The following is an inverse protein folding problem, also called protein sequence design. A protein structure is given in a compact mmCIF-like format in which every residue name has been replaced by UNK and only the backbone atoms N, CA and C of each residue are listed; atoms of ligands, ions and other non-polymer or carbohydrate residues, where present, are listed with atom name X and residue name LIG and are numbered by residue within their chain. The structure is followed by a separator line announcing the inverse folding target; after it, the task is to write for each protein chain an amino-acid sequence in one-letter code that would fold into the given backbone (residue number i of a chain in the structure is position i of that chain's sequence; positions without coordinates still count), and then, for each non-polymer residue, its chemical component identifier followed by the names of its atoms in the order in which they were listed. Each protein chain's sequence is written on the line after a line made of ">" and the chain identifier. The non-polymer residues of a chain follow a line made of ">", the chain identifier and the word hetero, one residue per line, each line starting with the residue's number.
data_IF_537996969288
#
_entry.id   IF_537996969288
#
_cell.length_a   1.000
_cell.length_b   1.000
_cell.length_c   1.000
_cell.angle_alpha   90.00
_cell.angle_beta   90.00
_cell.angle_gamma   90.00
#
_symmetry.space_group_name_H-M   'P 1'
#
loop_
_entity.id
_entity.type
_entity.pdbx_description
1 polymer ?
#
# COMPACT_ATOMS: atom_id res chain seq x y z
N UNK A 1 -16.64 -25.14 58.15
CA UNK A 1 -16.86 -24.26 58.10
C UNK A 1 -15.51 -23.58 57.55
N UNK A 2 -15.06 -23.11 56.37
CA UNK A 2 -13.85 -22.38 56.30
C UNK A 2 -14.09 -22.63 54.53
N UNK A 3 -15.05 -21.43 54.44
CA UNK A 3 -14.99 -21.51 53.05
C UNK A 3 -13.34 -21.02 52.54
N UNK A 4 -12.46 -21.45 51.44
CA UNK A 4 -11.49 -20.37 50.91
C UNK A 4 -11.54 -19.41 50.31
N UNK A 5 -11.48 -17.98 50.91
CA UNK A 5 -12.12 -17.21 49.42
C UNK A 5 -10.85 -17.29 48.31
N UNK A 6 -11.58 -17.73 47.23
CA UNK A 6 -11.06 -18.18 45.94
C UNK A 6 -10.40 -16.43 45.54
N UNK A 7 -9.57 -15.67 45.41
CA UNK A 7 -9.15 -14.56 44.91
C UNK A 7 -9.39 -14.78 43.32
N UNK A 8 -10.41 -14.57 42.70
CA UNK A 8 -10.91 -14.42 41.40
C UNK A 8 -9.98 -13.14 40.57
N UNK A 9 -9.01 -13.39 40.12
CA UNK A 9 -7.92 -12.30 39.07
C UNK A 9 -8.92 -12.11 37.52
N UNK A 10 -9.64 -11.32 37.95
CA UNK A 10 -9.90 -10.94 36.70
C UNK A 10 -8.65 -10.11 35.95
N UNK A 11 -8.39 -10.84 34.83
CA UNK A 11 -7.46 -9.45 34.16
C UNK A 11 -8.46 -9.38 32.57
N UNK A 12 -7.67 -7.93 32.60
CA UNK A 12 -7.92 -7.11 31.28
C UNK A 12 -7.21 -7.53 30.28
N UNK A 13 -7.60 -8.33 28.90
CA UNK A 13 -6.41 -8.69 28.10
C UNK A 13 -6.67 -7.57 26.51
N UNK A 14 -6.29 -7.08 26.67
CA UNK A 14 -5.86 -6.12 25.33
C UNK A 14 -5.19 -6.39 24.29
N UNK A 15 -5.78 -6.79 23.07
CA UNK A 15 -5.17 -7.31 21.32
C UNK A 15 -5.10 -6.40 20.80
N UNK A 16 -3.91 -6.41 19.70
CA UNK A 16 -3.79 -5.65 18.34
C UNK A 16 -3.51 -7.07 17.40
N UNK A 17 -4.50 -7.23 16.91
CA UNK A 17 -4.76 -8.61 15.72
C UNK A 17 -5.20 -8.13 13.89
N UNK A 18 -4.32 -8.75 13.57
CA UNK A 18 -4.75 -8.74 12.27
C UNK A 18 -5.96 -9.24 11.61
N UNK A 19 -6.36 -10.06 12.38
CA UNK A 19 -7.46 -11.06 12.04
C UNK A 19 -8.05 -11.93 13.56
N UNK A 20 -9.08 -12.31 14.47
CA UNK A 20 -9.63 -12.48 15.32
C UNK A 20 -8.51 -13.75 15.70
N UNK A 21 -8.28 -14.70 14.63
CA UNK A 21 -7.82 -16.09 14.98
C UNK A 21 -6.05 -16.14 13.85
N UNK A 22 -4.85 -16.65 14.76
CA UNK A 22 -3.63 -17.00 14.33
C UNK A 22 -2.55 -15.95 14.28
N UNK A 23 -3.02 -14.60 14.52
CA UNK A 23 -1.88 -13.58 14.53
C UNK A 23 -2.03 -12.79 15.12
N UNK A 24 -1.85 -12.78 16.41
CA UNK A 24 -2.54 -11.90 17.36
C UNK A 24 -1.47 -11.42 18.35
N UNK A 25 -1.17 -10.50 18.67
CA UNK A 25 -0.24 -9.83 19.71
C UNK A 25 -0.97 -10.02 20.96
N UNK A 26 -0.61 -11.19 22.18
CA UNK A 26 -1.47 -10.72 23.33
C UNK A 26 -0.43 -9.51 24.47
N UNK A 27 -1.04 -9.02 25.06
CA UNK A 27 -0.88 -8.54 26.80
C UNK A 27 -2.10 -9.11 27.39
N UNK A 28 -1.62 -9.97 28.39
CA UNK A 28 -2.66 -9.65 29.41
C UNK A 28 -1.81 -9.80 30.87
N UNK A 29 -2.88 -8.84 31.20
CA UNK A 29 -2.64 -7.86 32.84
C UNK A 29 -3.86 -7.74 33.68
N UNK A 30 -3.12 -8.01 35.10
CA UNK A 30 -4.19 -8.14 35.91
C UNK A 30 -4.91 -6.37 36.22
N UNK A 31 -6.04 -6.33 36.83
CA UNK A 31 -7.19 -5.48 36.67
C UNK A 31 -6.37 -4.00 37.21
N UNK A 32 -6.41 -3.43 35.88
CA UNK A 32 -5.64 -1.83 35.82
C UNK A 32 -6.45 -1.06 35.94
N UNK A 33 -6.52 -0.09 37.11
CA UNK A 33 -7.38 0.71 37.53
C UNK A 33 -6.45 2.11 37.11
N UNK A 34 -6.51 2.86 35.88
CA UNK A 34 -5.56 3.93 35.29
C UNK A 34 -5.33 4.06 33.71
N UNK A 35 -5.03 5.16 33.15
CA UNK A 35 -4.30 5.29 31.87
C UNK A 35 -3.81 3.60 31.29
N UNK A 36 -4.04 2.93 30.52
CA UNK A 36 -3.53 1.88 29.85
C UNK A 36 -2.68 2.88 28.17
N UNK A 37 -1.25 2.92 28.23
CA UNK A 37 -0.23 3.26 27.83
C UNK A 37 0.24 1.99 26.80
N UNK A 38 -0.03 1.44 25.66
CA UNK A 38 1.15 0.88 24.73
C UNK A 38 1.45 1.33 23.83
N UNK A 39 2.52 0.94 23.48
CA UNK A 39 3.47 1.04 21.70
C UNK A 39 3.15 0.31 20.96
N UNK A 40 2.66 1.33 19.62
CA UNK A 40 2.72 0.54 18.91
C UNK A 40 3.98 -0.15 17.67
N UNK A 41 4.35 -0.74 17.54
CA UNK A 41 5.25 -1.33 16.74
C UNK A 41 5.38 -0.60 15.35
N UNK A 42 6.92 -0.21 15.39
CA UNK A 42 7.89 0.99 14.36
C UNK A 42 7.45 0.96 13.15
N UNK A 43 7.41 -0.74 12.54
CA UNK A 43 6.96 -0.79 11.35
C UNK A 43 5.57 -1.55 11.00
N UNK A 44 4.75 -1.51 11.47
CA UNK A 44 3.17 -1.48 11.26
C UNK A 44 2.91 -0.94 9.66
N UNK A 45 2.18 -1.73 8.48
CA UNK A 45 2.07 -1.66 7.55
C UNK A 45 0.66 -0.27 7.50
N UNK A 46 0.27 0.14 6.48
CA UNK A 46 -0.70 1.32 6.73
C UNK A 46 -1.86 0.42 7.30
N UNK A 47 -3.10 0.66 7.43
CA UNK A 47 -4.49 0.60 6.84
C UNK A 47 -5.09 0.33 5.47
N UNK A 48 -5.04 -0.66 5.04
CA UNK A 48 -5.45 -1.31 3.47
C UNK A 48 -7.16 -0.93 3.08
N UNK A 49 -8.04 -0.67 2.99
CA UNK A 49 -9.07 -0.93 2.49
C UNK A 49 -9.44 -1.63 1.83
N UNK A 50 -10.52 -2.39 1.33
CA UNK A 50 -10.90 -3.96 0.77
C UNK A 50 -11.98 -2.60 -0.26
N UNK A 51 -11.49 -3.45 -1.44
CA UNK A 51 -12.60 -1.77 -2.17
C UNK A 51 -13.60 -3.24 -2.79
N UNK A 52 -13.03 -4.65 -2.54
CA UNK A 52 -13.98 -5.78 -3.14
C UNK A 52 -14.16 -6.81 -2.19
N UNK A 53 -14.81 -7.97 -1.76
CA UNK A 53 -14.39 -8.57 -0.90
C UNK A 53 -13.28 -9.71 -1.24
N UNK A 54 -13.16 -9.63 -2.18
CA UNK A 54 -12.00 -10.53 -2.64
C UNK A 54 -10.46 -9.63 -2.65
N UNK A 55 -10.71 -8.59 -2.47
CA UNK A 55 -9.41 -7.88 -2.25
C UNK A 55 -8.24 -7.52 -0.85
N UNK A 56 -7.30 -7.96 -1.04
CA UNK A 56 -6.93 -8.12 0.38
C UNK A 56 -6.93 -6.85 1.11
N UNK A 57 -7.12 -6.83 2.26
CA UNK A 57 -7.15 -5.78 3.34
C UNK A 57 -5.85 -5.91 4.62
N UNK A 58 -5.75 -4.79 5.59
CA UNK A 58 -4.58 -4.47 6.46
C UNK A 58 -5.72 -3.53 7.06
N UNK A 59 -6.23 -4.45 8.72
CA UNK A 59 -7.45 -3.74 9.31
C UNK A 59 -6.96 -4.17 10.78
N UNK A 60 -6.58 -3.10 11.76
CA UNK A 60 -6.39 -3.13 13.22
C UNK A 60 -7.60 -3.23 13.92
N UNK A 61 -7.22 -3.93 14.80
CA UNK A 61 -8.77 -3.83 15.77
C UNK A 61 -7.73 -3.69 17.49
N UNK A 62 -8.76 -2.92 18.23
CA UNK A 62 -8.32 -2.82 19.89
C UNK A 62 -9.43 -3.95 20.34
N UNK A 63 -9.32 -5.07 20.48
CA UNK A 63 -9.74 -6.05 21.16
C UNK A 63 -9.68 -6.23 22.55
N UNK A 64 -10.71 -5.71 23.62
CA UNK A 64 -10.81 -5.76 25.19
C UNK A 64 -11.76 -7.09 25.19
N UNK A 65 -11.14 -7.93 25.92
CA UNK A 65 -11.78 -8.79 26.44
C UNK A 65 -11.64 -9.14 27.82
N UNK A 66 -12.63 -9.54 28.60
CA UNK A 66 -12.81 -9.61 30.30
C UNK A 66 -13.11 -11.41 30.47
N UNK A 67 -11.86 -12.09 30.92
CA UNK A 67 -12.22 -13.45 31.11
C UNK A 67 -12.97 -13.51 32.09
N UNK A 68 -14.17 -14.45 32.35
CA UNK A 68 -15.27 -14.08 33.49
C UNK A 68 -14.88 -15.64 33.61
N UNK A 69 -14.91 -16.14 34.85
CA UNK A 69 -14.72 -17.89 35.39
C UNK A 69 -15.35 -18.54 34.71
N UNK A 70 -15.53 -19.89 34.13
CA UNK A 70 -15.92 -20.87 33.57
C UNK A 70 -17.43 -21.02 32.51
N UNK A 71 -18.10 -20.37 33.59
CA UNK A 71 -19.70 -20.64 33.45
C UNK A 71 -20.30 -19.54 32.69
N UNK A 72 -19.74 -18.26 32.36
CA UNK A 72 -20.26 -17.36 31.61
C UNK A 72 -19.51 -17.16 30.85
N UNK A 73 -20.21 -16.84 29.40
CA UNK A 73 -19.96 -16.23 28.13
C UNK A 73 -18.30 -14.92 28.76
N UNK A 74 -17.29 -15.18 28.31
CA UNK A 74 -16.11 -13.78 28.04
C UNK A 74 -16.86 -13.02 26.82
N UNK A 75 -16.83 -11.79 27.93
CA UNK A 75 -17.39 -10.55 26.88
C UNK A 75 -15.95 -9.99 26.26
N UNK A 76 -16.35 -9.61 24.99
CA UNK A 76 -15.66 -9.57 23.87
C UNK A 76 -16.51 -8.13 23.17
N UNK A 77 -15.08 -7.20 22.92
CA UNK A 77 -15.41 -5.60 22.51
C UNK A 77 -14.36 -5.26 21.49
N UNK A 78 -14.56 -5.38 20.34
CA UNK A 78 -13.71 -4.67 19.23
C UNK A 78 -13.97 -3.54 18.69
N UNK A 79 -12.75 -2.69 18.65
CA UNK A 79 -12.92 -1.12 18.13
C UNK A 79 -11.95 -0.94 17.34
N UNK A 80 -12.56 -0.77 15.63
CA UNK A 80 -11.18 -0.80 14.58
C UNK A 80 -10.80 0.64 14.71
N UNK A 81 -9.06 0.10 13.94
CA UNK A 81 -8.19 1.52 14.33
C UNK A 81 -7.74 1.73 12.81
N UNK A 82 -7.37 3.01 12.65
CA UNK A 82 -6.98 3.37 10.90
C UNK A 82 -5.25 3.95 11.16
N UNK A 83 -4.49 3.02 10.78
CA UNK A 83 -3.53 3.28 10.68
C UNK A 83 -2.92 3.93 9.78
N UNK A 84 -2.54 5.02 9.81
CA UNK A 84 -2.34 6.14 8.47
C UNK A 84 -0.81 6.86 8.77
N UNK A 85 0.19 6.50 8.42
CA UNK A 85 1.75 6.70 7.89
C UNK A 85 1.58 7.82 7.27
N UNK A 86 2.14 8.70 8.06
CA UNK A 86 2.78 9.90 7.09
C UNK A 86 3.93 10.19 6.50
N UNK A 87 4.26 9.98 5.57
CA UNK A 87 5.17 10.71 4.95
C UNK A 87 5.94 12.05 4.81
N UNK A 88 7.09 12.32 5.39
CA UNK A 88 7.83 13.69 5.31
C UNK A 88 7.75 13.42 3.93
N UNK A 89 7.09 14.22 2.95
CA UNK A 89 7.88 14.46 1.85
C UNK A 89 9.30 15.56 1.47
N UNK A 90 9.17 16.13 2.49
CA UNK A 90 10.46 17.12 2.71
C UNK A 90 11.59 15.97 3.11
N UNK A 91 11.92 14.74 3.53
CA UNK A 91 12.85 14.59 3.73
C UNK A 91 13.30 13.53 2.44
N UNK A 92 12.33 13.42 1.47
CA UNK A 92 12.67 12.94 -0.22
C UNK A 92 13.65 13.58 -0.69
N UNK A 93 14.31 12.59 -1.18
CA UNK A 93 15.30 13.58 -2.55
C UNK A 93 14.97 13.26 -3.36
N UNK A 94 15.01 14.95 -3.82
CA UNK A 94 14.29 15.02 -5.66
C UNK A 94 15.19 14.87 -6.94
N UNK A 95 14.55 13.68 -7.08
CA UNK A 95 16.06 13.24 -8.70
C UNK A 95 14.87 12.98 -9.48
N UNK A 96 14.81 13.30 -10.83
CA UNK A 96 14.20 12.72 -12.13
C UNK A 96 14.45 11.18 -12.42
N UNK A 97 12.90 10.97 -12.80
CA UNK A 97 13.43 9.16 -13.07
C UNK A 97 13.16 9.60 -14.68
N UNK A 98 13.83 8.25 -15.02
CA UNK A 98 13.92 8.45 -16.75
C UNK A 98 12.99 6.67 -17.09
N UNK A 99 12.33 6.83 -17.98
CA UNK A 99 11.39 5.44 -18.46
C UNK A 99 12.13 5.62 -19.68
N UNK A 100 13.00 3.92 -20.47
CA UNK A 100 12.84 3.87 -21.66
C UNK A 100 11.42 3.00 -21.95
N UNK A 101 11.18 2.85 -23.43
CA UNK A 101 10.05 1.95 -24.11
C UNK A 101 11.22 1.71 -25.80
N UNK A 102 11.75 0.43 -25.89
CA UNK A 102 11.70 0.01 -27.25
C UNK A 102 10.98 -1.32 -27.75
N UNK A 103 10.24 -0.93 -28.67
CA UNK A 103 9.60 -1.97 -29.54
C UNK A 103 10.12 -2.78 -30.49
N UNK A 104 9.15 -3.45 -31.02
CA UNK A 104 10.03 -4.36 -32.30
C UNK A 104 9.85 -3.68 -33.40
N UNK A 105 9.21 -2.84 -33.71
CA UNK A 105 9.11 -1.52 -34.50
C UNK A 105 10.72 -0.48 -34.85
N UNK A 106 11.57 -0.47 -33.87
CA UNK A 106 12.65 0.16 -33.62
C UNK A 106 12.27 1.54 -33.15
N UNK A 107 10.86 1.55 -32.56
CA UNK A 107 10.38 2.70 -32.23
C UNK A 107 11.19 2.72 -30.15
N UNK A 108 11.45 3.91 -30.42
CA UNK A 108 12.17 4.35 -28.91
C UNK A 108 11.42 5.30 -28.33
N UNK A 109 10.62 5.01 -27.49
CA UNK A 109 10.62 6.04 -26.52
C UNK A 109 11.66 6.45 -24.94
N UNK A 110 11.58 7.28 -24.78
CA UNK A 110 12.21 7.83 -23.38
C UNK A 110 11.04 9.08 -23.18
N UNK A 111 11.09 9.14 -21.74
CA UNK A 111 10.43 10.30 -20.91
C UNK A 111 11.14 10.15 -19.72
N UNK A 112 11.15 11.48 -19.06
CA UNK A 112 11.65 12.25 -18.08
C UNK A 112 10.68 12.87 -17.01
N UNK A 113 10.57 12.28 -16.07
CA UNK A 113 9.56 12.71 -15.18
C UNK A 113 10.66 13.47 -14.20
N UNK A 114 9.92 14.56 -13.61
CA UNK A 114 10.84 15.71 -12.95
C UNK A 114 10.92 15.62 -11.26
N UNK A 115 10.40 14.08 -10.65
CA UNK A 115 10.26 13.40 -9.56
C UNK A 115 9.86 12.07 -9.18
N UNK A 116 10.39 11.51 -8.26
CA UNK A 116 10.68 10.12 -8.12
C UNK A 116 9.66 10.00 -7.09
N UNK A 117 9.05 11.20 -6.47
CA UNK A 117 7.41 10.72 -5.48
C UNK A 117 6.20 11.26 -6.21
N UNK A 118 4.95 10.88 -5.99
CA UNK A 118 3.62 11.00 -6.51
C UNK A 118 3.11 11.27 -4.65
N UNK A 119 2.28 12.52 -4.82
CA UNK A 119 1.55 12.42 -3.81
C UNK A 119 -0.40 12.29 -4.52
N UNK A 120 -1.01 12.24 -3.82
CA UNK A 120 -2.63 12.22 -4.88
C UNK A 120 -3.07 13.50 -4.91
N UNK A 121 -3.64 14.41 -5.93
CA UNK A 121 -3.76 15.41 -6.31
C UNK A 121 -2.91 16.23 -6.99
N UNK A 122 -1.85 15.84 -6.92
CA UNK A 122 -0.58 16.62 -7.76
C UNK A 122 -0.06 16.32 -9.11
N UNK A 123 0.20 17.08 -9.80
CA UNK A 123 0.49 16.73 -10.94
C UNK A 123 1.97 16.50 -11.42
N UNK A 124 1.94 15.32 -12.36
CA UNK A 124 3.41 14.58 -12.45
C UNK A 124 3.51 15.55 -14.02
N UNK A 125 4.75 16.15 -14.34
CA UNK A 125 5.28 16.91 -15.18
C UNK A 125 6.10 15.42 -15.44
N UNK A 126 5.44 15.36 -17.34
CA UNK A 126 6.84 14.17 -17.72
C UNK A 126 7.06 14.69 -19.36
N UNK A 127 8.62 15.29 -19.57
CA UNK A 127 9.10 15.08 -20.97
C UNK A 127 9.12 13.89 -21.26
N UNK A 128 9.33 13.76 -22.61
CA UNK A 128 9.48 12.55 -23.44
C UNK A 128 9.73 12.72 -25.14
N UNK A 129 10.52 12.41 -25.70
CA UNK A 129 10.81 12.09 -26.92
C UNK A 129 10.83 10.65 -27.65
N UNK A 130 10.41 10.68 -28.35
CA UNK A 130 10.05 9.17 -29.37
C UNK A 130 10.66 9.60 -30.84
N UNK A 131 11.49 8.37 -31.11
CA UNK A 131 12.57 8.20 -31.85
C UNK A 131 11.61 7.23 -32.84
N UNK A 132 11.50 7.30 -34.44
CA UNK A 132 10.93 6.40 -35.00
C UNK A 132 11.55 6.54 -36.36
N UNK A 133 12.80 6.02 -36.35
CA UNK A 133 13.67 6.10 -37.42
C UNK A 133 12.82 5.16 -38.69
N UNK A 134 12.31 3.89 -38.53
CA UNK A 134 11.41 3.54 -39.54
C UNK A 134 10.25 4.15 -40.52
N UNK A 135 9.78 5.51 -39.46
CA UNK A 135 8.15 6.50 -39.88
C UNK A 135 7.34 4.96 -39.64
N UNK A 136 7.12 4.29 -38.85
CA UNK A 136 6.05 3.00 -38.59
C UNK A 136 4.79 3.83 -38.09
N UNK A 137 3.90 3.51 -38.01
CA UNK A 137 2.60 4.24 -37.70
C UNK A 137 2.26 4.17 -35.92
N UNK A 138 2.67 4.99 -35.40
CA UNK A 138 2.78 4.95 -34.13
C UNK A 138 0.63 5.80 -34.07
N UNK A 139 0.10 4.44 -33.34
CA UNK A 139 -1.23 5.12 -32.72
C UNK A 139 -1.55 5.95 -32.16
N UNK A 140 -0.91 5.60 -30.95
CA UNK A 140 -1.00 6.54 -29.87
C UNK A 140 -0.06 5.98 -28.89
N UNK A 141 0.27 7.06 -27.63
CA UNK A 141 1.24 6.65 -26.38
C UNK A 141 0.09 6.71 -25.41
N UNK A 142 0.50 5.53 -24.60
CA UNK A 142 -0.89 5.08 -23.56
C UNK A 142 0.65 5.44 -22.39
N UNK A 143 0.10 5.80 -21.50
CA UNK A 143 0.57 6.39 -19.54
C UNK A 143 -0.42 5.77 -18.76
N UNK A 144 0.11 4.48 -17.97
CA UNK A 144 -0.56 3.68 -17.08
C UNK A 144 0.13 4.12 -15.72
N UNK A 145 -0.64 4.54 -14.57
CA UNK A 145 -0.08 4.61 -13.17
C UNK A 145 -0.70 3.34 -12.70
N UNK A 146 -0.50 2.11 -12.12
CA UNK A 146 -0.83 1.02 -11.95
C UNK A 146 -0.65 1.02 -10.25
N UNK A 147 -1.44 0.36 -9.20
CA UNK A 147 -1.26 0.12 -7.66
C UNK A 147 -1.15 -1.28 -7.97
N UNK A 148 -0.56 -2.03 -7.29
CA UNK A 148 -0.14 -3.25 -6.90
C UNK A 148 0.04 -3.13 -5.81
N UNK A 149 -0.86 -4.70 -4.83
CA UNK A 149 -1.25 -4.78 -3.55
C UNK A 149 -0.99 -6.60 -4.15
N UNK A 150 -0.06 -6.70 -2.91
CA UNK A 150 0.01 -8.14 -2.38
C UNK A 150 0.06 -8.59 -1.07
N UNK A 151 -0.46 -9.23 -0.01
CA UNK A 151 -0.89 -9.81 1.35
C UNK A 151 -0.96 -11.32 1.20
N UNK A 152 0.01 -12.07 2.04
CA UNK A 152 0.83 -13.15 2.10
C UNK A 152 0.43 -14.37 0.56
N UNK A 153 -0.25 -15.17 0.60
CA UNK A 153 -0.69 -16.32 -0.55
C UNK A 153 -0.92 -16.03 -1.34
N UNK A 154 -2.13 -14.73 -1.34
CA UNK A 154 -3.47 -14.64 -2.21
C UNK A 154 -3.28 -14.26 -3.37
N UNK A 155 -1.95 -14.02 -3.96
CA UNK A 155 -1.19 -13.75 -4.97
C UNK A 155 -1.24 -11.46 -4.97
N UNK A 156 -0.90 -11.34 -6.27
CA UNK A 156 -0.91 -9.74 -6.66
C UNK A 156 -2.36 -9.22 -7.56
N UNK A 157 -2.97 -8.43 -6.53
CA UNK A 157 -3.93 -7.80 -7.13
C UNK A 157 -3.27 -6.28 -7.63
N UNK A 158 -3.61 -5.69 -8.84
CA UNK A 158 -3.49 -4.80 -9.82
C UNK A 158 -4.67 -4.02 -10.17
N UNK A 159 -4.45 -2.47 -9.48
CA UNK A 159 -5.66 -1.48 -9.84
C UNK A 159 -4.44 -0.89 -10.94
N UNK A 160 -5.40 -0.24 -12.07
CA UNK A 160 -5.25 1.30 -12.71
C UNK A 160 -6.05 2.39 -11.88
N UNK A 161 -4.81 3.35 -11.58
CA UNK A 161 -5.18 4.79 -10.97
C UNK A 161 -5.60 5.57 -12.22
N UNK A 162 -4.56 5.44 -13.17
CA UNK A 162 -4.33 6.21 -13.86
C UNK A 162 -4.12 5.48 -15.36
N UNK A 163 -5.04 5.83 -16.46
CA UNK A 163 -4.63 5.59 -17.65
C UNK A 163 -5.42 6.46 -18.58
N UNK A 164 -4.09 6.85 -19.43
CA UNK A 164 -4.80 8.09 -20.38
C UNK A 164 -3.53 7.72 -21.55
N UNK A 165 -4.14 8.71 -22.56
CA UNK A 165 -3.73 8.71 -23.83
C UNK A 165 -2.72 9.79 -23.70
N UNK A 166 -0.98 10.39 -24.19
CA UNK A 166 -0.22 11.55 -24.64
C UNK A 166 -0.82 12.13 -25.30
N UNK A 167 -1.81 13.51 -24.90
CA UNK A 167 -2.25 14.52 -25.94
C UNK A 167 -1.37 14.72 -27.06
N UNK A 168 -2.12 14.74 -28.07
CA UNK A 168 -2.20 15.31 -29.56
C UNK A 168 -1.07 14.19 -29.92
N UNK A 169 -1.11 12.59 -29.87
CA UNK A 169 -0.41 11.95 -30.77
C UNK A 169 -1.11 11.08 -31.15
N UNK A 170 -1.85 11.06 -32.20
CA UNK A 170 -2.81 10.31 -32.62
C UNK A 170 -2.57 10.06 -34.22
N UNK A 171 -1.94 8.64 -34.63
CA UNK A 171 -1.89 8.24 -36.30
C UNK A 171 -0.41 9.00 -36.63
N UNK A 172 0.50 9.32 -35.88
CA UNK A 172 1.87 9.44 -35.91
C UNK A 172 2.49 9.00 -36.68
N UNK A 173 3.72 9.24 -37.96
CA UNK A 173 4.47 8.65 -39.05
C UNK A 173 5.83 9.47 -38.38
N UNK A 174 5.85 9.98 -37.73
CA UNK A 174 7.18 11.60 -37.55
C UNK A 174 8.19 10.79 -37.03
N UNK A 175 9.38 11.24 -37.55
CA UNK A 175 10.44 10.28 -37.23
C UNK A 175 11.00 10.81 -36.01
N UNK A 176 10.71 11.63 -35.45
CA UNK A 176 10.79 12.43 -34.33
C UNK A 176 9.79 13.30 -33.93
N UNK A 177 9.13 12.43 -32.60
CA UNK A 177 8.49 14.06 -31.80
C UNK A 177 8.93 14.09 -30.60
N UNK A 178 9.06 15.20 -29.63
CA UNK A 178 8.95 15.93 -28.28
C UNK A 178 7.55 16.42 -27.70
N UNK A 179 7.47 16.25 -26.35
CA UNK A 179 6.75 17.31 -25.88
C UNK A 179 7.13 17.19 -24.37
N UNK A 180 6.14 17.86 -23.96
CA UNK A 180 6.21 17.78 -22.28
C UNK A 180 4.27 17.84 -21.83
N UNK A 181 4.00 17.12 -20.88
CA UNK A 181 2.75 17.45 -20.72
C UNK A 181 2.48 16.94 -19.00
N UNK A 182 1.33 17.32 -18.26
CA UNK A 182 1.59 17.25 -16.95
C UNK A 182 0.29 15.96 -17.03
N UNK A 183 0.46 14.78 -16.17
CA UNK A 183 -0.39 13.94 -15.77
C UNK A 183 -0.85 14.05 -14.64
N UNK A 184 -2.50 14.39 -14.36
CA UNK A 184 -2.82 14.73 -13.47
C UNK A 184 -3.32 13.37 -12.48
N UNK A 185 -2.61 13.52 -11.27
CA UNK A 185 -3.27 12.04 -10.43
C UNK A 185 -4.29 12.23 -9.79
N UNK A 186 -5.23 11.72 -9.18
CA UNK A 186 -6.34 11.57 -8.97
C UNK A 186 -6.18 12.23 -7.40
N UNK A 187 -7.33 12.79 -6.70
CA UNK A 187 -7.12 13.07 -5.70
C UNK A 187 -7.93 12.09 -4.65
N UNK A 188 -7.39 11.00 -4.70
CA UNK A 188 -8.34 9.76 -4.20
C UNK A 188 -7.08 9.17 -3.26
N UNK A 189 -8.14 8.23 -2.06
CA UNK A 189 -7.53 7.67 -0.82
C UNK A 189 -5.77 6.74 -1.97
N UNK A 190 -4.74 6.90 -1.51
CA UNK A 190 -3.74 5.81 -2.60
C UNK A 190 -3.39 5.76 -0.92
N UNK A 191 -3.37 4.71 -0.29
CA UNK A 191 -2.15 4.31 0.48
C UNK A 191 -0.63 4.54 0.04
N UNK A 192 -0.23 4.41 0.92
CA UNK A 192 1.69 4.96 0.83
C UNK A 192 2.16 3.62 0.19
N UNK A 193 3.21 3.59 -0.56
CA UNK A 193 4.34 3.02 -0.76
C UNK A 193 4.52 1.95 0.62
N UNK A 194 4.77 0.77 0.75
CA UNK A 194 5.34 0.00 1.44
C UNK A 194 5.73 -1.00 0.98
N UNK A 195 6.97 -1.36 1.59
CA UNK A 195 7.82 -2.71 0.97
C UNK A 195 7.80 -2.99 2.22
N UNK A 196 8.01 -3.97 2.50
CA UNK A 196 8.57 -4.87 3.92
C UNK A 196 9.90 -4.92 3.95
N UNK A 197 10.60 -4.00 4.74
CA UNK A 197 12.09 -4.27 5.05
C UNK A 197 12.34 -6.06 5.00
N UNK A 198 12.94 -6.33 3.96
CA UNK A 198 13.08 -7.90 3.64
C UNK A 198 13.45 -8.75 5.18
N UNK A 199 12.73 -9.90 5.49
CA UNK A 199 12.98 -10.08 7.05
C UNK A 199 14.13 -11.28 6.78
N UNK A 200 15.02 -11.11 7.60
CA UNK A 200 16.02 -11.53 7.82
C UNK A 200 15.72 -12.74 8.39
N UNK A 201 16.27 -13.83 7.29
CA UNK A 201 15.39 -15.54 7.64
C UNK A 201 15.59 -16.12 9.41
N UNK A 202 15.73 -14.97 9.95
CA UNK A 202 16.00 -16.24 11.82
C UNK A 202 14.84 -16.48 12.28
N UNK A 203 14.07 -16.36 11.87
CA UNK A 203 12.56 -16.45 12.94
C UNK A 203 11.60 -17.20 12.25
N UNK A 204 11.56 -17.92 10.67
CA UNK A 204 10.91 -19.20 10.70
C UNK A 204 9.33 -18.58 10.81
N UNK A 205 9.14 -17.67 10.64
CA UNK A 205 7.63 -16.84 10.70
C UNK A 205 7.42 -17.02 9.08
N UNK A 206 6.54 -18.19 8.81
CA UNK A 206 5.98 -17.90 6.83
C UNK A 206 5.88 -16.53 7.05
N UNK A 207 6.37 -15.16 5.96
CA UNK A 207 6.55 -14.01 6.12
C UNK A 207 4.92 -13.72 5.09
N UNK A 208 4.18 -13.63 5.73
CA UNK A 208 3.02 -13.04 5.54
C UNK A 208 3.63 -11.39 4.59
N UNK A 209 4.41 -11.43 3.27
CA UNK A 209 4.55 -10.81 2.64
C UNK A 209 3.30 -9.69 1.95
N UNK A 210 3.33 -8.17 3.30
CA UNK A 210 2.45 -7.13 2.68
C UNK A 210 3.21 -5.91 1.84
N UNK A 211 3.29 -5.68 0.72
CA UNK A 211 3.03 -4.46 0.00
C UNK A 211 2.24 -3.92 -0.84
N UNK A 212 2.73 -2.56 -0.68
CA UNK A 212 1.89 -1.75 -2.05
C UNK A 212 3.46 -0.89 -2.51
N UNK A 213 2.97 -1.13 -4.24
CA UNK A 213 4.25 -0.76 -4.85
C UNK A 213 3.18 -0.07 -6.12
N UNK A 214 3.40 1.15 -6.57
CA UNK A 214 3.18 2.08 -7.62
C UNK A 214 4.02 1.61 -9.05
N UNK A 215 3.55 1.61 -9.88
CA UNK A 215 4.81 1.52 -11.29
C UNK A 215 3.77 2.96 -11.82
N UNK A 216 4.60 3.64 -13.00
CA UNK A 216 4.56 4.07 -13.98
C UNK A 216 4.71 3.64 -15.10
N UNK A 217 3.97 3.47 -15.97
CA UNK A 217 4.73 3.05 -17.19
C UNK A 217 3.98 3.77 -18.84
N UNK A 218 4.88 4.17 -19.33
CA UNK A 218 4.41 4.55 -21.05
C UNK A 218 4.36 3.74 -22.08
N UNK A 219 3.57 3.02 -22.96
CA UNK A 219 4.05 2.48 -24.13
C UNK A 219 3.02 2.91 -25.42
N UNK A 220 4.00 2.86 -26.08
CA UNK A 220 3.40 3.38 -27.45
C UNK A 220 2.66 1.97 -28.40
N UNK A 221 1.78 2.33 -28.73
CA UNK A 221 0.70 1.31 -29.66
C UNK A 221 0.67 1.88 -31.15
#
# INVERSE_FOLDING_TARGET
>A
MGAGDSVINSGLTITLADRPTDNAFYWTGERVEGILDFDLLSHLPPSLPADSPLEPCVQYFLCVTSKRNSLHRNNYKSIPLTLSPRLNVLHYPHYSLELENKNRKAVHLHAIISQNFIVPGANLSIQYDLRNPKRSMTDRIEVRLVQYRQMSSCGTVQKAIVEIDVPYIRKSREEYLEGTFNLKIPDIYLPPTWLHPSSSSELGLNSNIVWVKYELTMTVK
#
